data_IF_622924274089
#
_entry.id   IF_622924274089
#
_cell.length_a   1.000
_cell.length_b   1.000
_cell.length_c   1.000
_cell.angle_alpha   90.00
_cell.angle_beta   90.00
_cell.angle_gamma   90.00
#
_symmetry.space_group_name_H-M   'P 1'
#
loop_
_entity.id
_entity.type
_entity.pdbx_description
1 polymer ?
#
# COMPACT_ATOMS: atom_id res chain seq x y z
N UNK A 1 -2.65 1.24 8.95
CA UNK A 1 -2.84 1.61 7.38
C UNK A 1 -1.80 1.00 6.73
N UNK A 2 -0.98 0.57 6.35
CA UNK A 2 -0.13 -0.57 5.82
C UNK A 2 -0.56 -1.71 6.08
N UNK A 3 -0.95 -2.02 7.18
CA UNK A 3 -0.86 -3.48 6.97
C UNK A 3 -2.59 -4.07 6.71
N UNK A 4 -3.45 -3.04 6.58
CA UNK A 4 -4.62 -3.44 5.90
C UNK A 4 -4.14 -3.33 4.79
N UNK A 5 -3.77 -2.43 3.55
CA UNK A 5 -3.13 -2.47 2.58
C UNK A 5 -2.80 -3.54 2.15
N UNK A 6 -1.84 -4.60 3.01
CA UNK A 6 -0.95 -5.33 2.82
C UNK A 6 -1.86 -6.39 2.36
N UNK A 7 -3.00 -6.49 3.52
CA UNK A 7 -4.20 -7.95 3.93
C UNK A 7 -4.73 -7.63 1.92
N UNK A 8 -5.29 -6.30 2.17
CA UNK A 8 -5.84 -6.00 0.73
C UNK A 8 -5.65 -6.45 -0.36
N UNK A 9 -4.30 -6.12 -0.44
CA UNK A 9 -3.30 -6.56 -2.12
C UNK A 9 -2.96 -8.02 -1.64
N UNK A 10 -3.12 -8.81 -0.59
CA UNK A 10 -2.42 -10.05 -0.97
C UNK A 10 -0.96 -10.20 -0.63
N UNK A 11 -0.24 -9.07 -0.24
CA UNK A 11 1.31 -8.97 -0.66
C UNK A 11 1.91 -9.86 -0.07
N UNK A 12 2.50 -11.14 -0.14
CA UNK A 12 3.52 -12.32 0.40
C UNK A 12 4.80 -11.66 1.03
N UNK A 13 5.31 -10.31 0.57
CA UNK A 13 6.15 -10.01 1.33
C UNK A 13 5.85 -8.96 2.57
N UNK A 14 6.47 -10.41 3.58
CA UNK A 14 6.60 -9.26 5.24
C UNK A 14 7.30 -8.33 5.28
N UNK A 15 8.65 -8.36 4.50
CA UNK A 15 9.34 -7.01 4.53
C UNK A 15 9.57 -5.80 3.77
N UNK A 16 8.47 -5.97 2.72
CA UNK A 16 8.32 -4.46 2.08
C UNK A 16 7.43 -3.71 2.29
N UNK A 17 6.44 -4.47 3.14
CA UNK A 17 5.46 -3.90 3.60
C UNK A 17 4.94 -3.59 5.25
N UNK A 18 6.64 -3.42 5.73
CA UNK A 18 6.55 -3.36 6.98
C UNK A 18 6.58 -0.95 7.20
N UNK A 19 5.63 -1.14 8.34
CA UNK A 19 5.45 0.25 8.52
C UNK A 19 6.81 0.47 8.82
N UNK A 20 7.84 0.17 9.08
CA UNK A 20 9.47 0.76 9.43
C UNK A 20 9.82 1.13 8.10
N UNK A 21 9.46 1.09 7.16
CA UNK A 21 9.60 1.03 5.94
C UNK A 21 9.81 2.22 5.23
N UNK A 22 8.58 2.67 5.28
CA UNK A 22 7.94 4.56 5.17
C UNK A 22 8.27 5.45 6.43
N UNK A 23 8.18 6.36 5.87
CA UNK A 23 8.13 7.93 6.30
C UNK A 23 6.87 8.30 7.04
N UNK A 24 6.81 8.86 8.10
CA UNK A 24 5.97 9.31 8.50
C UNK A 24 5.32 10.83 7.66
N UNK A 25 6.19 11.34 7.44
CA UNK A 25 6.29 12.79 5.99
C UNK A 25 5.10 12.12 4.79
N UNK A 26 5.28 11.24 4.54
CA UNK A 26 4.01 10.38 3.52
C UNK A 26 2.81 9.93 4.09
N UNK A 27 2.93 10.11 5.18
CA UNK A 27 1.03 9.85 6.14
C UNK A 27 -0.45 10.09 4.76
N UNK A 28 -0.12 11.29 4.38
CA UNK A 28 -1.18 11.51 3.39
C UNK A 28 -1.06 11.16 2.10
N UNK A 29 -0.34 10.71 1.42
CA UNK A 29 -0.07 9.64 0.20
C UNK A 29 -0.31 8.43 0.55
N UNK A 30 0.02 7.67 1.62
CA UNK A 30 -0.24 6.27 2.27
C UNK A 30 -1.56 6.40 2.61
N UNK A 31 -2.15 7.64 3.25
CA UNK A 31 -3.71 7.45 3.59
C UNK A 31 -4.69 7.46 2.15
N UNK A 32 -4.39 8.30 1.07
CA UNK A 32 -4.96 8.18 0.18
C UNK A 32 -4.81 6.71 -0.64
N UNK A 33 -3.91 6.18 -0.62
CA UNK A 33 -3.74 4.64 -1.15
C UNK A 33 -4.64 3.96 -0.31
N UNK A 34 -4.44 3.77 1.07
CA UNK A 34 -5.51 3.19 1.74
C UNK A 34 -7.03 3.69 1.81
N UNK A 35 -7.38 4.44 1.51
CA UNK A 35 -8.95 5.10 1.24
C UNK A 35 -9.34 3.84 -0.33
N UNK A 36 -8.18 4.51 -1.13
CA UNK A 36 -8.40 3.60 -2.77
C UNK A 36 -8.52 2.11 -2.74
N UNK A 37 -7.70 1.64 -1.62
CA UNK A 37 -7.59 0.06 -1.65
C UNK A 37 -8.75 -0.70 -0.80
N UNK A 38 -9.15 0.46 0.47
CA UNK A 38 -10.61 -0.41 0.71
C UNK A 38 -11.79 -0.01 1.11
N UNK A 39 -11.98 1.29 -0.09
CA UNK A 39 -13.01 1.71 -0.63
C UNK A 39 -13.78 0.58 -1.94
N UNK A 40 -13.19 -0.57 -1.97
CA UNK A 40 -13.22 -1.67 -3.49
C UNK A 40 -13.45 -2.89 -2.23
N UNK A 41 -14.79 -3.27 -3.02
CA UNK A 41 -14.53 -5.12 -1.68
C UNK A 41 -13.43 -5.86 -2.64
N UNK A 42 -13.36 -5.51 -4.03
CA UNK A 42 -12.75 -6.48 -4.98
C UNK A 42 -12.14 -5.49 -6.04
N UNK A 43 -10.73 -6.00 -6.03
CA UNK A 43 -9.86 -4.96 -6.61
C UNK A 43 -9.20 -6.02 -7.89
N UNK A 44 -9.45 -5.37 -9.30
CA UNK A 44 -8.68 -6.33 -10.40
C UNK A 44 -7.69 -6.20 -10.38
N UNK A 45 -6.76 -7.42 -11.01
CA UNK A 45 -5.15 -7.72 -11.50
C UNK A 45 -4.64 -6.15 -11.74
N UNK A 46 -4.91 -5.63 -12.33
CA UNK A 46 -4.30 -4.10 -12.75
C UNK A 46 -4.40 -2.84 -11.46
N UNK A 47 -5.12 -3.02 -11.01
CA UNK A 47 -5.71 -2.10 -9.99
C UNK A 47 -4.70 -2.56 -8.66
N UNK A 48 -4.32 -3.42 -8.63
CA UNK A 48 -2.93 -4.07 -7.32
C UNK A 48 -1.68 -3.83 -7.85
N UNK A 49 -2.17 -4.12 -9.61
CA UNK A 49 -0.39 -3.95 -9.90
C UNK A 49 0.09 -2.12 -9.87
N UNK A 50 -0.88 -1.20 -10.40
CA UNK A 50 -0.82 0.15 -9.59
C UNK A 50 -0.71 0.37 -8.42
N UNK A 51 -1.59 -0.23 -7.15
CA UNK A 51 -1.34 0.48 -6.26
C UNK A 51 0.04 -0.26 -5.40
N UNK A 52 0.39 -1.34 -5.84
CA UNK A 52 2.09 -1.79 -5.59
C UNK A 52 2.70 -1.23 -6.28
N UNK A 53 2.98 -0.65 -7.63
CA UNK A 53 3.94 0.39 -8.08
C UNK A 53 3.99 1.50 -6.90
N UNK A 54 2.89 2.26 -7.22
CA UNK A 54 2.68 3.52 -6.09
C UNK A 54 3.58 3.55 -4.76
N UNK A 55 3.11 2.34 -3.82
CA UNK A 55 3.15 2.52 -2.70
C UNK A 55 4.94 2.13 -2.71
N UNK A 56 5.65 1.43 -3.97
CA UNK A 56 7.01 1.09 -3.94
C UNK A 56 7.58 2.24 -4.42
N UNK A 57 6.99 3.75 -4.48
CA UNK A 57 8.15 4.86 -4.67
C UNK A 57 7.81 5.44 -3.74
N UNK A 58 7.32 5.42 -2.24
CA UNK A 58 6.87 5.80 -0.99
C UNK A 58 7.83 5.01 -0.06
N UNK A 59 8.62 3.94 -0.42
CA UNK A 59 9.04 3.51 0.63
C UNK A 59 10.33 4.26 0.50
N UNK A 60 10.91 4.17 1.88
CA UNK A 60 12.14 4.61 2.29
C UNK A 60 13.51 4.19 1.40
N UNK A 61 14.16 5.29 0.97
CA UNK A 61 15.68 4.60 0.08
C UNK A 61 16.15 4.33 1.32
#
# INVERSE_FOLDING_TARGET
MIEGIKSKLKMASAAAMQASAFSVEQYEDIQDIYEVAMGSDRLSISQVEALVSELGRLRKK
#
